data_IF_948690234922
#
_entry.id   IF_948690234922
#
_cell.length_a   1.000
_cell.length_b   1.000
_cell.length_c   1.000
_cell.angle_alpha   90.00
_cell.angle_beta   90.00
_cell.angle_gamma   90.00
#
_symmetry.space_group_name_H-M   'P 1'
#
loop_
_entity.id
_entity.type
_entity.pdbx_description
1 polymer ?
#
# COMPACT_ATOMS: atom_id res chain seq x y z
N UNK A 1 42.61 -38.70 24.90
CA UNK A 1 40.95 -39.25 24.62
C UNK A 1 40.14 -38.75 24.39
N UNK A 2 39.82 -39.07 22.40
CA UNK A 2 39.02 -38.26 22.03
C UNK A 2 37.53 -38.56 22.19
N UNK A 3 36.71 -37.94 21.58
CA UNK A 3 35.67 -37.92 21.33
C UNK A 3 34.86 -36.79 20.60
N UNK A 4 35.22 -36.39 19.67
CA UNK A 4 34.08 -35.54 18.80
C UNK A 4 32.43 -36.05 18.55
N UNK A 5 31.32 -35.61 18.67
CA UNK A 5 30.36 -35.97 18.12
C UNK A 5 29.60 -34.65 17.22
N UNK A 6 29.68 -35.30 15.67
CA UNK A 6 29.41 -34.51 14.24
C UNK A 6 27.91 -34.70 13.99
N UNK A 7 26.94 -34.06 14.29
CA UNK A 7 25.53 -34.58 13.89
C UNK A 7 25.23 -33.40 12.03
N UNK A 8 25.51 -34.59 11.32
CA UNK A 8 25.14 -34.29 10.28
C UNK A 8 23.29 -34.10 9.60
N UNK A 9 23.19 -32.65 9.37
CA UNK A 9 22.08 -32.12 9.04
C UNK A 9 22.20 -32.36 7.40
N UNK A 10 21.81 -33.60 6.47
CA UNK A 10 21.54 -33.41 4.94
C UNK A 10 19.80 -33.22 4.93
N UNK A 11 20.26 -31.77 4.28
CA UNK A 11 18.53 -31.20 3.77
C UNK A 11 18.91 -31.66 2.53
N UNK A 12 17.87 -32.47 1.75
CA UNK A 12 17.75 -32.81 0.52
C UNK A 12 17.54 -31.42 -0.32
N UNK A 13 18.23 -31.46 -1.68
CA UNK A 13 17.94 -30.59 -2.45
C UNK A 13 16.36 -31.07 -3.87
N UNK A 14 15.17 -30.46 -3.55
CA UNK A 14 14.17 -30.23 -4.43
C UNK A 14 14.51 -29.73 -5.64
N UNK A 15 14.63 -30.30 -6.80
CA UNK A 15 14.92 -29.77 -8.29
C UNK A 15 13.49 -30.17 -8.20
N UNK A 16 12.68 -28.75 -8.82
CA UNK A 16 11.55 -29.03 -9.96
C UNK A 16 11.97 -28.07 -11.00
N UNK A 17 11.56 -29.28 -12.19
CA UNK A 17 12.32 -29.05 -13.60
C UNK A 17 10.92 -27.85 -13.98
N UNK A 18 11.59 -26.89 -14.91
CA UNK A 18 11.20 -26.16 -15.72
C UNK A 18 9.84 -26.66 -16.53
N UNK A 19 8.79 -26.05 -17.06
CA UNK A 19 7.83 -26.67 -17.48
C UNK A 19 7.73 -25.16 -18.67
N UNK A 20 8.02 -25.33 -20.00
CA UNK A 20 8.28 -24.49 -20.61
C UNK A 20 6.90 -24.48 -21.45
N UNK A 21 6.18 -23.08 -21.84
CA UNK A 21 4.89 -23.38 -22.65
C UNK A 21 5.13 -21.73 -23.34
N UNK A 22 4.85 -21.94 -24.79
CA UNK A 22 5.34 -20.65 -24.95
C UNK A 22 4.94 -19.75 -25.44
N UNK A 23 5.64 -18.70 -25.55
CA UNK A 23 5.54 -16.80 -25.99
C UNK A 23 5.20 -16.72 -27.31
N UNK A 24 3.85 -16.21 -26.92
CA UNK A 24 2.86 -15.47 -28.63
C UNK A 24 3.87 -13.94 -28.69
N UNK A 25 4.59 -14.01 -30.18
CA UNK A 25 4.78 -12.64 -30.73
C UNK A 25 3.47 -12.32 -31.23
N UNK A 26 2.63 -11.39 -31.16
CA UNK A 26 1.93 -10.48 -32.46
C UNK A 26 2.02 -8.94 -31.84
N UNK A 27 2.20 -8.37 -32.71
CA UNK A 27 1.80 -6.34 -32.30
C UNK A 27 0.65 -6.59 -33.41
N UNK A 28 -0.51 -5.88 -32.70
CA UNK A 28 -1.34 -5.33 -33.06
C UNK A 28 -2.38 -4.85 -32.10
N UNK A 29 -2.41 -3.36 -31.83
CA UNK A 29 -3.32 -2.73 -30.68
C UNK A 29 -4.59 -2.53 -31.28
N UNK A 30 -4.92 -2.60 -29.89
CA UNK A 30 -6.80 -2.12 -29.78
C UNK A 30 -6.68 -2.44 -28.42
N UNK A 31 -7.29 -0.90 -27.99
CA UNK A 31 -7.40 -0.40 -26.39
C UNK A 31 -8.04 -1.29 -26.01
N UNK A 32 -7.80 -2.27 -25.12
CA UNK A 32 -9.36 -3.40 -24.11
C UNK A 32 -9.79 -2.12 -23.19
N UNK A 33 -10.90 -2.11 -23.70
CA UNK A 33 -11.80 -2.03 -22.35
C UNK A 33 -11.87 -2.70 -22.09
N UNK A 34 -11.81 -2.99 -20.59
CA UNK A 34 -12.05 -4.23 -19.34
C UNK A 34 -12.70 -3.49 -18.59
N UNK A 35 -14.52 -4.02 -19.49
CA UNK A 35 -15.39 -4.46 -18.59
C UNK A 35 -15.56 -5.40 -17.56
N UNK A 36 -15.14 -5.05 -16.38
CA UNK A 36 -15.61 -5.94 -15.23
C UNK A 36 -16.78 -6.40 -15.13
N UNK A 37 -17.67 -7.69 -15.30
CA UNK A 37 -18.60 -8.07 -14.87
C UNK A 37 -18.82 -7.86 -13.03
N UNK A 38 -19.99 -7.30 -13.35
CA UNK A 38 -20.74 -7.15 -11.77
C UNK A 38 -21.06 -8.23 -11.44
N UNK A 39 -20.28 -8.96 -10.20
CA UNK A 39 -20.67 -9.80 -9.58
C UNK A 39 -21.10 -8.97 -8.01
N UNK A 40 -22.24 -9.35 -8.21
CA UNK A 40 -23.27 -8.43 -7.05
C UNK A 40 -23.03 -10.05 -6.05
N UNK A 41 -22.28 -9.94 -5.23
CA UNK A 41 -22.28 -11.38 -4.37
C UNK A 41 -23.03 -10.67 -3.06
N UNK A 42 -23.68 -10.96 -2.62
CA UNK A 42 -25.35 -11.14 -1.56
C UNK A 42 -24.36 -11.90 -0.43
N UNK A 43 -23.07 -11.18 0.19
CA UNK A 43 -23.05 -11.97 1.38
C UNK A 43 -22.63 -11.27 2.74
N UNK A 44 -23.98 -11.56 3.24
CA UNK A 44 -23.71 -11.18 4.87
C UNK A 44 -23.54 -12.13 5.85
N UNK A 45 -21.99 -12.49 5.82
CA UNK A 45 -20.92 -13.16 6.51
C UNK A 45 -19.73 -12.20 6.95
N UNK A 46 -19.15 -12.56 8.11
CA UNK A 46 -18.01 -11.75 8.98
C UNK A 46 -17.82 -11.06 8.05
N UNK A 47 -17.24 -9.74 8.85
CA UNK A 47 -17.15 -8.37 8.21
C UNK A 47 -15.74 -8.44 8.38
N UNK A 48 -15.48 -8.39 6.82
CA UNK A 48 -13.84 -9.28 6.48
C UNK A 48 -12.96 -8.31 6.01
N UNK A 49 -12.20 -7.56 6.42
CA UNK A 49 -11.42 -6.28 5.93
C UNK A 49 -10.63 -6.72 5.04
N UNK A 50 -10.90 -6.53 3.45
CA UNK A 50 -9.99 -6.77 2.43
C UNK A 50 -8.95 -5.54 2.35
N UNK A 51 -8.07 -5.32 2.96
CA UNK A 51 -7.02 -4.52 2.35
C UNK A 51 -5.74 -5.37 1.11
N UNK A 52 -5.34 -4.60 0.62
CA UNK A 52 -4.89 -4.36 -1.08
C UNK A 52 -4.91 -5.04 -2.23
N UNK A 53 -4.66 -4.54 -3.24
CA UNK A 53 -3.74 -4.89 -4.43
C UNK A 53 -3.00 -3.57 -4.42
N UNK A 54 -1.84 -3.58 -4.35
CA UNK A 54 -0.93 -2.67 -4.34
C UNK A 54 -0.58 -2.80 -6.25
N UNK A 55 -0.83 -1.28 -6.69
CA UNK A 55 -1.03 -1.41 -7.93
C UNK A 55 0.28 -0.05 -8.47
N UNK A 56 1.29 -0.65 -8.48
CA UNK A 56 2.34 0.58 -9.01
C UNK A 56 3.07 0.78 -8.05
N UNK A 57 4.89 1.16 -8.21
CA UNK A 57 5.81 1.10 -7.34
C UNK A 57 6.23 0.03 -7.13
N UNK A 58 7.59 -0.28 -7.30
CA UNK A 58 8.22 -1.38 -6.58
C UNK A 58 8.81 -1.63 -5.29
N UNK A 59 8.98 -0.36 -4.67
CA UNK A 59 9.78 0.21 -3.56
C UNK A 59 8.69 -0.27 -2.49
N UNK A 60 7.43 0.45 -2.53
CA UNK A 60 6.70 0.37 -1.20
C UNK A 60 5.85 -1.11 -1.14
N UNK A 61 5.91 -2.28 -2.34
CA UNK A 61 5.31 -3.28 -2.02
C UNK A 61 5.64 -3.94 -0.78
N UNK A 62 6.66 -4.06 -0.16
CA UNK A 62 6.80 -4.99 0.80
C UNK A 62 6.71 -4.08 2.10
N UNK A 63 7.27 -2.69 1.98
CA UNK A 63 6.90 -1.83 3.05
C UNK A 63 4.83 -2.03 3.45
N UNK A 64 4.44 -1.39 2.58
CA UNK A 64 2.89 -1.46 2.77
C UNK A 64 2.53 -2.86 2.88
N UNK A 65 2.61 -3.99 2.78
CA UNK A 65 2.13 -5.47 3.01
C UNK A 65 2.35 -4.89 4.68
N UNK A 66 3.20 -5.60 5.44
CA UNK A 66 3.51 -5.45 6.93
C UNK A 66 2.55 -4.16 7.49
N UNK A 67 2.61 -2.98 7.15
CA UNK A 67 2.18 -2.05 8.02
C UNK A 67 1.10 -1.64 7.94
N UNK A 68 0.42 -1.94 6.98
CA UNK A 68 -0.77 -2.97 6.59
C UNK A 68 -1.52 -3.56 7.49
N UNK A 69 -0.53 -5.00 7.81
CA UNK A 69 -1.28 -6.14 8.37
C UNK A 69 -1.18 -5.69 10.14
N UNK A 70 -0.36 -5.06 10.40
CA UNK A 70 -0.34 -4.09 11.83
C UNK A 70 -1.43 -3.32 12.11
N UNK A 71 -1.83 -2.58 10.56
CA UNK A 71 -2.84 -1.22 11.14
C UNK A 71 -4.34 -2.05 11.17
N UNK A 72 -4.56 -3.22 10.31
CA UNK A 72 -6.02 -4.32 10.38
C UNK A 72 -5.83 -4.65 11.64
N UNK A 73 -5.20 -5.05 12.16
CA UNK A 73 -5.56 -5.76 13.66
C UNK A 73 -6.17 -4.78 14.26
N UNK A 74 -5.88 -3.18 14.76
CA UNK A 74 -5.98 -2.32 15.43
C UNK A 74 -7.02 -1.35 14.59
N UNK A 75 -7.33 -1.46 13.48
CA UNK A 75 -8.63 -0.54 13.79
C UNK A 75 -10.05 -1.80 12.90
N UNK A 76 -10.13 -2.82 12.97
CA UNK A 76 -11.15 -3.94 13.38
C UNK A 76 -12.55 -3.31 13.13
N UNK A 77 -13.51 -3.73 12.78
CA UNK A 77 -14.91 -2.86 12.66
C UNK A 77 -15.53 -3.61 13.53
N UNK A 78 -14.99 -4.86 14.00
CA UNK A 78 -16.15 -5.03 15.56
C UNK A 78 -15.13 -4.49 16.73
N UNK A 79 -14.77 -3.69 16.86
CA UNK A 79 -14.02 -2.73 18.12
C UNK A 79 -14.96 -1.58 18.06
N UNK A 80 -15.54 -1.56 19.81
CA UNK A 80 -16.17 -0.39 19.60
C UNK A 80 -15.88 1.03 19.74
N UNK A 81 -14.18 1.21 19.18
CA UNK A 81 -13.48 2.00 19.35
C UNK A 81 -13.48 3.16 17.83
N UNK A 82 -14.48 2.13 17.24
CA UNK A 82 -14.82 3.07 15.64
C UNK A 82 -15.96 2.90 15.04
N UNK A 83 -16.87 4.14 15.41
CA UNK A 83 -17.92 3.83 15.00
C UNK A 83 -18.95 4.24 13.55
N UNK A 84 -17.50 5.03 13.07
CA UNK A 84 -17.75 4.80 11.80
C UNK A 84 -16.87 5.08 10.60
N UNK A 85 -17.10 5.00 9.41
CA UNK A 85 -15.52 4.63 8.24
C UNK A 85 -15.03 6.04 8.63
N UNK A 86 -14.90 6.93 8.61
CA UNK A 86 -13.72 8.56 8.70
C UNK A 86 -13.49 8.20 10.05
N UNK A 87 -13.68 7.47 10.82
CA UNK A 87 -12.71 7.21 12.16
C UNK A 87 -12.02 6.34 11.51
N UNK A 88 -11.90 5.00 11.12
CA UNK A 88 -11.61 4.29 11.07
C UNK A 88 -10.59 4.61 9.76
N UNK A 89 -10.76 5.58 9.11
CA UNK A 89 -10.05 6.34 7.74
C UNK A 89 -8.67 7.40 8.63
N UNK A 90 -9.21 8.00 9.10
CA UNK A 90 -8.38 8.39 10.52
C UNK A 90 -7.61 7.69 11.02
N UNK A 91 -7.41 6.85 11.82
CA UNK A 91 -7.01 5.55 12.40
C UNK A 91 -5.90 5.22 11.48
N UNK A 92 -6.18 4.65 10.47
CA UNK A 92 -5.97 4.15 9.53
C UNK A 92 -4.85 5.34 9.08
N UNK A 93 -4.99 6.27 8.73
CA UNK A 93 -3.84 7.16 7.76
C UNK A 93 -2.81 7.67 8.74
N UNK A 94 -3.44 7.71 10.52
CA UNK A 94 -2.51 7.97 11.75
C UNK A 94 -1.16 7.50 11.82
N UNK A 95 -1.95 5.83 11.77
CA UNK A 95 -0.54 4.74 12.10
C UNK A 95 0.09 4.71 11.08
N UNK A 96 -0.90 4.25 9.68
CA UNK A 96 -0.24 3.28 8.68
C UNK A 96 0.87 4.58 7.62
N UNK A 97 0.80 5.70 7.78
CA UNK A 97 2.07 6.59 7.29
C UNK A 97 3.32 6.70 8.09
N UNK A 98 3.47 6.36 9.83
CA UNK A 98 4.57 6.78 10.35
C UNK A 98 5.31 4.92 9.43
N UNK A 99 4.31 4.33 9.92
CA UNK A 99 4.95 2.71 9.29
C UNK A 99 5.46 2.42 7.73
N UNK A 100 5.25 3.17 6.92
CA UNK A 100 5.60 3.49 5.57
C UNK A 100 6.69 4.45 5.55
N UNK A 101 6.84 5.18 6.51
CA UNK A 101 8.37 5.96 6.55
C UNK A 101 8.88 5.15 7.27
N UNK A 102 8.89 4.49 8.46
CA UNK A 102 10.00 3.60 9.05
C UNK A 102 10.74 2.65 7.85
N UNK A 103 9.52 2.15 7.00
CA UNK A 103 10.24 1.48 6.23
C UNK A 103 10.39 2.00 4.37
N UNK A 104 10.81 3.37 4.43
CA UNK A 104 11.06 4.01 2.85
C UNK A 104 12.32 3.73 2.92
N UNK A 105 12.83 4.04 1.54
CA UNK A 105 14.28 3.60 0.58
C UNK A 105 14.89 4.47 0.84
N UNK A 106 16.17 4.05 1.35
CA UNK A 106 17.11 5.32 1.78
C UNK A 106 17.83 6.58 0.74
N UNK A 107 17.15 7.29 1.02
CA UNK A 107 17.27 8.63 0.59
C UNK A 107 16.13 9.61 -0.32
N UNK A 108 15.10 8.42 0.52
CA UNK A 108 13.91 8.89 0.69
C UNK A 108 13.73 10.19 2.03
N UNK A 109 13.15 11.70 1.57
CA UNK A 109 12.96 12.17 3.24
C UNK A 109 11.81 12.11 3.43
N UNK A 110 10.57 11.98 3.10
CA UNK A 110 9.09 11.65 3.41
C UNK A 110 8.70 10.84 2.75
N UNK A 111 7.23 10.35 3.73
CA UNK A 111 6.20 9.53 2.46
C UNK A 111 5.25 10.47 2.92
N UNK A 112 3.88 10.50 1.69
CA UNK A 112 3.07 11.20 1.36
C UNK A 112 1.81 9.88 1.13
N UNK A 113 0.90 10.09 1.59
CA UNK A 113 -0.21 9.62 0.76
C UNK A 113 -1.44 10.44 0.70
N UNK A 114 -2.25 10.46 -0.42
CA UNK A 114 -3.41 11.13 -0.46
C UNK A 114 -4.57 9.97 -1.60
N UNK A 115 -6.22 10.52 -0.91
CA UNK A 115 -7.20 10.33 -1.76
C UNK A 115 -7.68 11.22 -2.08
N UNK A 116 -7.91 11.59 -3.35
CA UNK A 116 -8.44 12.28 -3.94
C UNK A 116 -7.79 13.57 -4.77
N UNK A 117 -8.01 14.65 -5.46
CA UNK A 117 -6.97 15.34 -6.62
C UNK A 117 -5.63 15.70 -6.18
N UNK A 118 -4.31 15.72 -6.72
CA UNK A 118 -3.44 16.16 -5.86
C UNK A 118 -2.84 16.67 -7.39
N UNK A 119 -1.92 17.70 -7.14
CA UNK A 119 -0.76 18.55 -7.68
C UNK A 119 0.40 17.97 -7.89
N UNK A 120 1.49 17.23 -8.55
CA UNK A 120 2.68 17.53 -8.15
C UNK A 120 3.70 18.54 -8.37
N UNK A 121 4.72 19.50 -8.12
CA UNK A 121 5.41 20.62 -8.22
C UNK A 121 6.39 19.87 -9.76
N UNK A 122 7.15 20.96 -10.32
CA UNK A 122 7.44 20.70 -11.49
C UNK A 122 9.30 19.95 -11.07
N UNK A 123 10.02 19.13 -11.66
CA UNK A 123 10.94 18.76 -11.13
C UNK A 123 11.09 18.07 -9.53
N UNK A 124 9.71 17.72 -9.51
CA UNK A 124 9.34 16.67 -7.78
C UNK A 124 10.36 15.64 -8.21
N UNK A 125 10.87 15.11 -7.56
CA UNK A 125 11.79 13.11 -7.30
C UNK A 125 10.96 12.69 -6.57
N UNK A 126 10.34 11.66 -6.69
CA UNK A 126 9.40 10.83 -5.80
C UNK A 126 9.24 9.22 -6.63
N UNK A 127 9.17 8.50 -5.53
CA UNK A 127 8.70 6.83 -6.46
C UNK A 127 7.21 6.55 -5.86
N UNK A 128 6.23 6.51 -6.91
CA UNK A 128 4.99 6.16 -7.12
C UNK A 128 4.19 6.79 -8.06
N UNK A 129 3.28 6.73 -7.89
CA UNK A 129 1.96 6.31 -7.00
C UNK A 129 2.04 4.79 -6.60
N UNK A 130 2.21 4.17 -5.41
CA UNK A 130 1.20 2.96 -4.84
C UNK A 130 0.04 3.45 -4.69
N UNK A 131 -0.99 2.23 -5.01
CA UNK A 131 -1.91 2.72 -4.77
C UNK A 131 -2.29 1.62 -3.57
N UNK A 132 -2.65 2.05 -2.59
CA UNK A 132 -3.15 1.24 -1.46
C UNK A 132 -5.14 1.08 -1.56
N UNK A 133 -5.71 -0.03 -1.16
CA UNK A 133 -6.76 -0.14 -0.68
C UNK A 133 -7.16 -0.07 0.69
N UNK A 134 -8.12 0.66 1.02
CA UNK A 134 -8.73 0.49 2.36
C UNK A 134 -10.03 0.09 2.12
N UNK A 135 -10.24 -0.77 3.33
CA UNK A 135 -12.02 -1.09 3.56
C UNK A 135 -12.11 -1.75 4.55
N UNK A 136 -13.25 -1.20 5.33
CA UNK A 136 -13.66 -1.79 6.26
C UNK A 136 -14.95 -1.57 6.65
N UNK A 137 -15.38 -2.77 7.05
CA UNK A 137 -17.00 -3.48 6.82
C UNK A 137 -17.49 -3.32 5.12
N UNK A 138 -18.03 -2.82 4.39
CA UNK A 138 -18.90 -2.74 3.49
C UNK A 138 -17.86 -1.50 2.53
N UNK A 139 -17.58 -0.27 3.21
CA UNK A 139 -16.72 0.38 3.15
C UNK A 139 -15.45 0.19 2.54
N UNK A 140 -15.29 0.72 1.01
CA UNK A 140 -13.57 1.08 0.83
C UNK A 140 -13.58 2.57 0.08
N UNK A 141 -11.90 2.83 -0.14
CA UNK A 141 -11.57 3.98 -0.60
C UNK A 141 -10.45 3.66 -0.95
N UNK A 142 -9.45 4.34 -1.72
CA UNK A 142 -7.91 3.71 -2.06
C UNK A 142 -6.75 5.44 -1.77
N UNK A 143 -5.72 5.14 -1.17
CA UNK A 143 -4.86 6.29 -1.04
C UNK A 143 -3.66 5.94 -1.91
N UNK A 144 -3.36 6.95 -2.86
CA UNK A 144 -2.38 6.95 -3.69
C UNK A 144 -0.82 7.04 -2.48
N UNK A 145 0.01 6.13 -2.58
CA UNK A 145 1.14 6.67 -1.36
C UNK A 145 2.11 7.05 -2.41
N UNK A 146 3.05 7.91 -1.67
CA UNK A 146 4.88 8.16 -2.70
C UNK A 146 5.76 8.08 -1.57
N UNK A 147 6.79 7.92 -2.11
CA UNK A 147 7.66 8.59 -1.59
C UNK A 147 8.39 9.53 -2.34
N UNK A 148 8.74 10.88 -1.54
CA UNK A 148 9.39 11.62 -1.66
C UNK A 148 10.91 12.17 -1.85
N UNK A 149 12.08 12.05 -2.71
CA UNK A 149 13.18 12.64 -2.51
C UNK A 149 13.53 14.16 -2.64
N UNK A 150 12.48 14.68 -3.24
CA UNK A 150 12.75 16.18 -3.47
C UNK A 150 11.21 16.73 -3.82
N UNK A 151 10.69 17.97 -3.29
CA UNK A 151 9.09 18.54 -4.14
C UNK A 151 8.45 18.69 -3.14
N UNK A 152 7.43 19.24 -3.93
CA UNK A 152 6.19 18.83 -3.34
C UNK A 152 4.64 18.53 -4.24
N UNK A 153 4.25 18.07 -2.71
CA UNK A 153 2.45 17.80 -3.57
C UNK A 153 1.64 18.92 -2.59
N UNK A 154 0.88 19.20 -3.44
CA UNK A 154 -0.30 20.07 -3.19
C UNK A 154 -1.54 19.25 -3.17
N UNK A 155 -2.52 18.59 -2.08
CA UNK A 155 -4.03 18.64 -2.24
C UNK A 155 -4.78 19.43 -2.61
N UNK A 156 -5.48 18.99 -3.80
CA UNK A 156 -6.73 19.70 -4.09
C UNK A 156 -7.61 19.56 -4.14
N UNK A 157 -7.87 18.36 -2.92
CA UNK A 157 -8.89 18.22 -2.52
C UNK A 157 -9.21 18.52 -0.77
N UNK A 158 -10.54 18.47 -0.19
CA UNK A 158 -10.99 18.85 1.43
C UNK A 158 -10.30 17.53 2.21
N UNK A 159 -10.49 17.69 3.53
CA UNK A 159 -10.70 16.64 4.23
C UNK A 159 -9.53 15.85 4.92
N UNK A 160 -8.25 16.53 5.26
CA UNK A 160 -7.43 16.22 6.54
C UNK A 160 -6.95 14.95 7.09
N UNK A 161 -6.51 14.62 7.91
CA UNK A 161 -6.09 13.08 7.93
C UNK A 161 -7.30 12.01 7.29
N UNK A 162 -8.34 12.00 6.71
CA UNK A 162 -9.25 11.69 6.73
C UNK A 162 -8.70 11.07 4.54
N UNK A 163 -8.32 12.29 4.37
CA UNK A 163 -8.14 12.16 2.96
C UNK A 163 -6.47 12.35 2.38
N UNK A 164 -5.71 12.94 3.24
CA UNK A 164 -4.03 12.42 2.97
C UNK A 164 -3.62 12.36 4.40
N UNK A 165 -1.79 12.18 4.28
CA UNK A 165 -1.41 12.23 5.94
C UNK A 165 0.14 11.81 5.09
N UNK A 166 1.17 12.59 5.78
CA UNK A 166 2.72 13.48 5.61
C UNK A 166 3.63 12.34 6.63
N UNK A 167 4.61 12.39 6.54
CA UNK A 167 5.70 12.13 7.49
C UNK A 167 6.65 12.38 6.97
N UNK A 168 7.73 13.01 8.04
CA UNK A 168 8.84 13.77 7.21
C UNK A 168 8.88 15.09 6.12
N UNK A 169 8.31 15.29 5.83
CA UNK A 169 7.92 16.55 5.13
C UNK A 169 7.75 17.69 6.05
N UNK A 170 7.48 19.16 5.67
CA UNK A 170 6.77 19.93 6.10
C UNK A 170 5.19 19.96 5.36
N UNK A 171 4.68 20.95 6.39
CA UNK A 171 3.19 21.11 5.51
C UNK A 171 2.40 22.72 5.62
N UNK A 172 2.29 23.10 4.93
CA UNK A 172 2.04 24.49 4.85
C UNK A 172 0.31 24.76 3.75
N UNK A 173 -0.63 24.80 4.37
CA UNK A 173 -1.56 24.68 3.76
C UNK A 173 -2.28 23.30 3.05
N UNK A 174 -2.23 23.36 2.11
CA UNK A 174 -2.40 21.65 1.06
C UNK A 174 -1.18 21.83 0.81
N UNK A 175 -0.13 22.28 0.80
CA UNK A 175 1.37 21.99 0.12
C UNK A 175 2.09 21.23 1.36
N UNK A 176 2.48 20.27 0.78
CA UNK A 176 3.76 19.15 1.18
C UNK A 176 4.93 19.26 0.88
N UNK A 177 5.94 19.21 1.71
CA UNK A 177 7.47 19.64 0.79
C UNK A 177 8.15 18.94 1.87
N UNK A 178 9.11 17.98 0.84
CA UNK A 178 10.50 17.25 1.06
C UNK A 178 11.34 17.83 0.40
#
# INVERSE_FOLDING_TARGET
>A
MQFSTIRNFSFALLAASALAVPTPTENTGVVANVYAPAALEKRFGPITILLINVIGGKLLAGAISAGIERTKEAIAPSSDTYKTFEDARTAFMQRHIPDLYATREAGSKGVICMNGPYSISAGAVYDGPATEKFSWDIYHTTYDCFEITSGSITNNGDGGWINWGAEGCSISGHTISC
#
